data_IF_376534094278
#
_entry.id   IF_376534094278
#
_cell.length_a   1.000
_cell.length_b   1.000
_cell.length_c   1.000
_cell.angle_alpha   90.00
_cell.angle_beta   90.00
_cell.angle_gamma   90.00
#
_symmetry.space_group_name_H-M   'P 1'
#
loop_
_entity.id
_entity.type
_entity.pdbx_description
1 polymer ?
#
# COMPACT_ATOMS: atom_id res chain seq x y z
N UNK A 1 -18.12 -7.32 -4.46
CA UNK A 1 -17.59 -8.40 -5.80
C UNK A 1 -15.72 -8.11 -5.31
N UNK A 2 -14.81 -9.22 -5.96
CA UNK A 2 -13.23 -8.67 -5.97
C UNK A 2 -13.18 -9.55 -6.93
N UNK A 3 -11.73 -9.21 -7.71
CA UNK A 3 -11.01 -9.94 -8.59
C UNK A 3 -10.51 -11.74 -7.55
N UNK A 4 -10.32 -12.90 -7.70
CA UNK A 4 -9.97 -13.50 -7.24
C UNK A 4 -8.25 -13.98 -7.08
N UNK A 5 -7.58 -14.13 -6.03
CA UNK A 5 -6.25 -14.67 -6.17
C UNK A 5 -5.59 -15.22 -7.57
N UNK A 6 -4.47 -15.04 -7.81
CA UNK A 6 -4.14 -15.67 -9.30
C UNK A 6 -4.54 -15.40 -9.99
N UNK A 7 -5.22 -14.27 -9.91
CA UNK A 7 -5.95 -13.83 -11.38
C UNK A 7 -4.80 -12.84 -12.38
N UNK A 8 -4.27 -13.22 -13.48
CA UNK A 8 -3.94 -12.76 -14.33
C UNK A 8 -4.00 -11.62 -15.70
N UNK A 9 -3.60 -10.06 -15.37
CA UNK A 9 -3.49 -9.53 -16.75
C UNK A 9 -2.06 -9.27 -17.45
N UNK A 10 -3.02 -8.45 -18.82
CA UNK A 10 -1.58 -8.37 -19.66
C UNK A 10 -1.81 -6.77 -19.89
N UNK A 11 -1.34 -6.07 -19.35
CA UNK A 11 -1.36 -4.60 -19.91
C UNK A 11 -0.07 -3.91 -20.40
N UNK A 12 -0.36 -2.98 -21.29
CA UNK A 12 0.65 -1.97 -21.30
C UNK A 12 0.84 -0.37 -21.10
N UNK A 13 2.08 -0.10 -20.51
CA UNK A 13 2.28 1.07 -20.41
C UNK A 13 3.06 1.51 -20.78
N UNK A 14 3.67 2.88 -21.05
CA UNK A 14 3.96 3.78 -21.89
C UNK A 14 4.92 4.80 -21.13
N UNK A 15 5.80 4.70 -21.12
CA UNK A 15 6.55 6.06 -19.74
C UNK A 15 7.20 7.03 -21.01
N UNK A 16 6.54 7.77 -21.13
CA UNK A 16 6.81 9.29 -21.87
C UNK A 16 8.09 10.08 -20.34
N UNK A 17 9.17 9.86 -21.58
CA UNK A 17 10.04 11.19 -20.76
C UNK A 17 10.53 12.33 -21.59
N UNK A 18 9.46 12.76 -22.67
CA UNK A 18 9.76 14.34 -23.40
C UNK A 18 10.16 14.86 -22.14
N UNK A 19 9.58 15.67 -21.60
CA UNK A 19 9.41 16.25 -20.73
C UNK A 19 10.47 16.69 -19.36
N UNK A 20 11.40 15.58 -19.39
CA UNK A 20 12.96 14.94 -19.04
C UNK A 20 13.52 15.57 -20.19
N UNK A 21 13.79 15.65 -21.23
CA UNK A 21 15.01 15.85 -22.26
C UNK A 21 15.71 17.07 -22.10
N UNK A 22 16.33 16.71 -22.78
CA UNK A 22 17.25 18.27 -23.36
C UNK A 22 16.47 19.24 -24.15
N UNK A 23 15.66 19.07 -25.01
CA UNK A 23 14.57 20.07 -25.70
C UNK A 23 13.68 20.53 -24.20
N UNK A 24 13.08 19.70 -23.35
CA UNK A 24 12.45 20.22 -22.68
C UNK A 24 12.91 21.35 -21.29
N UNK A 25 14.18 21.08 -21.15
CA UNK A 25 15.22 21.89 -20.63
C UNK A 25 15.74 23.29 -21.33
N UNK A 26 15.68 23.01 -22.44
CA UNK A 26 15.63 24.27 -23.36
C UNK A 26 14.61 25.22 -23.56
N UNK A 27 13.21 24.82 -23.24
CA UNK A 27 12.51 25.52 -23.52
C UNK A 27 12.08 26.29 -22.08
N UNK A 28 13.03 25.56 -20.63
CA UNK A 28 12.60 26.51 -19.69
C UNK A 28 12.02 25.41 -18.45
N UNK A 29 11.62 23.88 -18.74
CA UNK A 29 11.40 22.86 -18.39
C UNK A 29 11.95 22.39 -17.01
N UNK A 30 12.49 22.80 -15.88
CA UNK A 30 13.06 21.93 -15.24
C UNK A 30 12.60 20.99 -14.41
N UNK A 31 12.23 20.06 -14.83
CA UNK A 31 11.30 18.99 -14.15
C UNK A 31 12.41 18.10 -13.51
N UNK A 32 12.07 17.30 -12.29
CA UNK A 32 12.60 16.61 -11.16
C UNK A 32 12.26 15.30 -11.36
N UNK A 33 12.53 14.04 -11.26
CA UNK A 33 12.38 12.71 -11.03
C UNK A 33 11.44 11.88 -12.29
N UNK A 34 12.43 12.38 -13.37
CA UNK A 34 13.23 11.46 -14.49
C UNK A 34 13.31 9.72 -14.36
N UNK A 35 14.55 9.93 -13.28
CA UNK A 35 15.09 8.60 -12.89
C UNK A 35 14.28 7.49 -11.99
N UNK A 36 12.81 8.16 -11.66
CA UNK A 36 11.87 7.55 -10.74
C UNK A 36 11.13 6.36 -11.84
N UNK A 37 10.76 7.22 -13.12
CA UNK A 37 10.56 6.70 -14.36
C UNK A 37 11.17 5.86 -14.77
N UNK A 38 12.32 6.07 -14.97
CA UNK A 38 13.53 4.69 -15.80
C UNK A 38 13.50 3.60 -14.89
N UNK A 39 13.52 3.90 -13.62
CA UNK A 39 13.57 3.00 -12.13
C UNK A 39 12.43 2.44 -11.62
N UNK A 40 11.25 2.34 -12.38
CA UNK A 40 9.80 2.49 -12.09
C UNK A 40 9.69 0.97 -10.97
N UNK A 41 10.41 0.07 -11.13
CA UNK A 41 10.25 -1.31 -10.36
C UNK A 41 10.94 -0.96 -8.85
N UNK A 42 11.97 -0.47 -8.99
CA UNK A 42 13.02 -0.35 -7.76
C UNK A 42 12.12 0.26 -7.00
N UNK A 43 11.68 1.90 -7.37
CA UNK A 43 11.29 2.90 -6.77
C UNK A 43 9.80 2.28 -6.13
N UNK A 44 8.69 1.60 -6.75
CA UNK A 44 7.73 1.02 -6.16
C UNK A 44 7.90 0.09 -5.33
N UNK A 45 9.01 -1.01 -5.60
CA UNK A 45 9.23 -1.99 -4.65
C UNK A 45 9.60 -1.49 -3.30
N UNK A 46 10.66 -0.54 -3.35
CA UNK A 46 10.81 0.70 -1.71
C UNK A 46 9.71 0.64 -1.06
N UNK A 47 8.81 1.49 -2.16
CA UNK A 47 7.63 1.90 -1.62
C UNK A 47 6.86 1.10 -0.91
N UNK A 48 6.35 -0.22 -1.77
CA UNK A 48 5.28 -1.32 -0.88
C UNK A 48 6.56 -2.06 -0.21
N UNK A 49 7.50 -2.07 0.07
CA UNK A 49 8.35 -2.61 1.15
C UNK A 49 8.06 -1.98 2.67
N UNK A 50 8.18 -0.77 2.25
CA UNK A 50 7.99 0.30 3.37
C UNK A 50 6.41 0.16 4.12
N UNK A 51 5.34 -0.19 3.36
CA UNK A 51 4.49 -0.32 3.91
C UNK A 51 3.99 -1.65 4.55
N UNK A 52 4.51 -2.77 3.61
CA UNK A 52 4.49 -4.39 4.05
C UNK A 52 5.12 -4.70 5.38
N UNK A 53 6.29 -3.86 6.15
CA UNK A 53 6.80 -3.62 7.30
C UNK A 53 6.35 -2.93 8.38
N UNK A 54 5.54 -1.96 8.03
CA UNK A 54 4.54 -1.29 8.92
C UNK A 54 3.04 -2.25 9.38
N UNK A 55 2.29 -2.77 8.31
CA UNK A 55 1.58 -3.61 8.49
C UNK A 55 1.77 -4.78 9.18
N UNK A 56 2.86 -5.56 8.88
CA UNK A 56 3.84 -6.78 9.83
C UNK A 56 3.89 -6.45 11.33
N UNK A 57 4.48 -5.19 11.43
CA UNK A 57 4.64 -4.78 13.01
C UNK A 57 3.49 -4.49 13.57
N UNK A 58 2.14 -3.72 12.73
CA UNK A 58 1.36 -3.58 13.26
C UNK A 58 0.44 -4.67 13.67
N UNK A 59 0.04 -5.99 12.89
CA UNK A 59 -0.37 -7.04 12.99
C UNK A 59 -0.20 -7.92 13.64
N UNK A 60 1.58 -8.15 14.28
CA UNK A 60 1.96 -9.09 15.07
C UNK A 60 1.39 -8.54 16.53
N UNK A 61 0.75 -7.00 16.29
CA UNK A 61 0.38 -6.69 18.09
C UNK A 61 -1.42 -6.94 18.25
N UNK A 62 -1.71 -7.63 17.17
CA UNK A 62 -3.42 -8.14 17.30
C UNK A 62 -3.66 -9.22 17.33
N UNK A 63 -4.70 -9.60 18.46
CA UNK A 63 -4.91 -10.56 19.17
C UNK A 63 -5.63 -11.30 17.97
N UNK A 64 -5.22 -13.03 17.15
CA UNK A 64 -5.82 -13.03 16.50
C UNK A 64 -6.03 -12.95 14.50
N UNK A 65 -4.68 -12.17 14.66
CA UNK A 65 -4.62 -11.59 13.19
C UNK A 65 -2.63 -12.19 13.11
N UNK A 66 -2.43 -13.59 13.20
CA UNK A 66 -0.68 -14.12 13.46
C UNK A 66 -1.24 -14.42 11.92
N UNK A 67 -1.61 -14.67 11.18
CA UNK A 67 -2.16 -14.79 9.68
C UNK A 67 -1.97 -13.79 8.43
N UNK A 68 -1.92 -12.81 9.50
CA UNK A 68 -2.16 -11.55 8.39
C UNK A 68 -0.60 -11.15 8.69
N UNK A 69 0.06 -11.29 9.85
CA UNK A 69 1.38 -10.85 10.13
C UNK A 69 2.05 -11.80 9.53
N UNK A 70 2.32 -12.62 9.45
CA UNK A 70 3.19 -13.90 8.67
C UNK A 70 2.92 -13.67 7.54
N UNK A 71 1.87 -13.79 6.73
CA UNK A 71 1.60 -12.88 5.01
C UNK A 71 2.31 -11.54 4.74
N UNK A 72 2.32 -10.79 5.62
CA UNK A 72 3.42 -9.44 5.64
C UNK A 72 4.76 -9.92 5.54
N UNK A 73 4.86 -10.79 6.96
CA UNK A 73 6.59 -11.05 6.84
C UNK A 73 6.98 -11.67 5.49
N UNK A 74 5.55 -12.59 4.49
CA UNK A 74 6.52 -13.28 3.74
C UNK A 74 6.65 -12.30 2.47
N UNK A 75 5.93 -11.50 2.37
CA UNK A 75 5.77 -10.19 1.21
C UNK A 75 7.37 -9.46 1.53
N UNK A 76 7.45 -9.24 2.62
CA UNK A 76 9.02 -8.35 3.09
C UNK A 76 10.22 -9.55 3.15
N UNK A 77 9.83 -10.37 2.76
CA UNK A 77 11.39 -11.78 2.62
C UNK A 77 11.72 -11.75 1.39
N UNK A 78 10.31 -11.48 0.30
CA UNK A 78 10.12 -11.98 -0.86
C UNK A 78 11.20 -10.86 -1.99
N UNK A 79 12.22 -11.96 -2.03
CA UNK A 79 13.17 -11.59 -3.25
C UNK A 79 12.90 -11.27 -4.73
N UNK A 80 12.34 -10.31 -5.17
CA UNK A 80 11.96 -10.14 -6.15
C UNK A 80 12.95 -9.53 -6.91
N UNK A 81 13.14 -10.03 -8.33
CA UNK A 81 14.40 -9.50 -9.60
C UNK A 81 13.86 -8.09 -9.88
N UNK A 82 15.02 -7.18 -11.01
CA UNK A 82 14.69 -6.14 -11.25
C UNK A 82 13.71 -5.92 -11.60
N UNK A 83 12.59 -6.63 -12.78
CA UNK A 83 11.72 -6.21 -13.09
C UNK A 83 10.54 -6.53 -12.40
N UNK A 84 10.17 -7.22 -11.27
CA UNK A 84 9.37 -7.40 -10.60
C UNK A 84 9.02 -6.29 -8.97
N UNK A 85 7.98 -6.19 -9.27
CA UNK A 85 7.18 -5.15 -7.81
C UNK A 85 6.18 -5.73 -7.17
N UNK A 86 5.87 -5.58 -6.03
CA UNK A 86 4.56 -5.62 -5.16
C UNK A 86 3.90 -4.17 -4.99
N UNK A 87 2.80 -4.37 -5.60
CA UNK A 87 1.80 -3.17 -5.39
C UNK A 87 0.60 -2.96 -4.82
N UNK A 88 -0.12 -2.52 -4.28
CA UNK A 88 -1.36 -2.18 -3.67
C UNK A 88 -2.40 -1.19 -4.29
N UNK A 89 -3.72 -1.99 -4.74
CA UNK A 89 -4.48 -1.97 -5.92
C UNK A 89 -6.07 -1.80 -5.23
N UNK A 90 -6.63 -1.30 -5.72
CA UNK A 90 -8.30 -0.71 -5.36
C UNK A 90 -8.46 -0.11 -3.95
N UNK A 91 -9.97 -0.57 -4.22
CA UNK A 91 -10.36 0.04 -2.58
C UNK A 91 -10.25 -0.04 -1.20
N UNK A 92 -9.86 -1.50 -1.11
CA UNK A 92 -9.05 -2.20 0.17
C UNK A 92 -8.44 -1.57 1.16
N UNK A 93 -7.51 -0.79 0.15
CA UNK A 93 -6.09 -0.32 0.71
C UNK A 93 -5.83 0.92 1.55
N UNK A 94 -7.45 1.27 1.69
CA UNK A 94 -7.46 2.48 2.82
C UNK A 94 -6.67 3.75 2.20
N UNK A 95 -6.44 4.79 3.61
CA UNK A 95 -6.39 6.11 3.27
C UNK A 95 -4.69 6.04 3.09
N UNK A 96 -3.88 5.28 3.61
CA UNK A 96 -2.12 5.57 3.27
C UNK A 96 -1.76 4.82 2.36
N UNK A 97 -2.85 4.08 1.44
CA UNK A 97 -2.22 4.09 -0.03
C UNK A 97 -2.65 5.20 -1.09
N UNK A 98 -3.55 5.92 -0.91
CA UNK A 98 -3.79 6.92 -1.82
C UNK A 98 -3.45 7.47 -0.82
N UNK A 99 -2.55 8.07 -0.20
CA UNK A 99 -1.45 9.56 0.25
C UNK A 99 -0.51 9.38 0.79
N UNK A 100 -0.07 10.59 0.99
CA UNK A 100 1.71 10.22 1.27
C UNK A 100 1.65 10.14 2.43
N UNK A 101 0.50 9.51 3.44
CA UNK A 101 0.56 8.90 5.03
C UNK A 101 1.47 8.78 5.93
N UNK A 102 2.68 8.27 5.20
CA UNK A 102 3.31 7.63 5.82
C UNK A 102 4.47 9.29 5.71
N UNK A 103 4.13 10.03 4.95
CA UNK A 103 5.37 11.15 4.84
C UNK A 103 4.50 12.57 5.69
N UNK A 104 3.11 12.57 5.82
CA UNK A 104 2.59 13.25 6.50
C UNK A 104 2.18 13.23 8.32
N UNK A 105 2.81 11.74 7.96
CA UNK A 105 2.94 11.68 9.85
C UNK A 105 3.88 11.74 10.28
N UNK A 106 5.17 12.25 9.40
CA UNK A 106 6.58 12.53 9.77
C UNK A 106 6.56 13.59 11.04
N UNK A 107 5.78 14.96 11.26
CA UNK A 107 5.42 15.51 11.39
C UNK A 107 4.13 15.43 12.41
N UNK A 108 3.85 14.75 13.72
CA UNK A 108 3.05 14.58 14.35
C UNK A 108 2.12 16.30 14.60
N UNK A 109 2.45 17.09 14.84
CA UNK A 109 1.69 18.26 15.39
C UNK A 109 0.92 18.80 14.23
N UNK A 110 1.48 18.58 12.28
CA UNK A 110 1.00 19.00 11.63
C UNK A 110 -0.24 18.10 11.53
N UNK A 111 0.44 16.78 11.61
CA UNK A 111 -0.83 15.39 10.87
C UNK A 111 -2.45 15.28 12.27
N UNK A 112 -1.48 15.63 13.61
CA UNK A 112 -3.10 16.20 14.08
C UNK A 112 -4.14 17.08 14.02
N UNK A 113 -3.51 18.25 13.42
CA UNK A 113 -4.05 19.33 12.70
C UNK A 113 -4.85 19.01 11.47
N UNK A 114 -4.23 18.11 10.88
CA UNK A 114 -5.58 18.05 9.40
C UNK A 114 -5.99 16.99 9.70
N UNK A 115 -6.15 15.76 10.80
CA UNK A 115 -6.95 15.02 11.40
C UNK A 115 -8.35 15.92 11.76
N UNK A 116 -8.10 16.72 12.86
CA UNK A 116 -8.79 17.81 12.80
C UNK A 116 -9.47 18.22 12.05
N UNK A 117 -9.02 19.30 11.89
CA UNK A 117 -9.45 20.53 10.50
C UNK A 117 -10.04 20.00 9.33
N UNK A 118 -10.00 18.62 9.07
CA UNK A 118 -10.44 17.89 7.70
C UNK A 118 -11.73 16.76 8.28
N UNK A 119 -11.15 16.63 9.54
CA UNK A 119 -12.65 15.77 10.40
C UNK A 119 -12.37 14.26 9.68
N UNK A 120 -11.13 14.22 9.31
CA UNK A 120 -10.43 12.14 9.15
C UNK A 120 -11.04 10.88 9.89
N UNK A 121 -10.87 11.13 11.17
CA UNK A 121 -11.10 9.92 11.95
C UNK A 121 -12.93 9.53 12.60
N UNK A 122 -13.02 8.31 12.72
CA UNK A 122 -13.99 8.31 12.90
C UNK A 122 -13.76 7.47 14.20
N UNK A 123 -15.18 7.93 14.73
CA UNK A 123 -15.61 7.17 16.00
C UNK A 123 -14.35 8.30 17.06
N UNK A 124 -14.23 7.51 18.90
CA UNK A 124 -14.06 8.36 19.49
C UNK A 124 -12.21 8.44 19.50
N UNK A 125 -11.64 9.18 19.12
CA UNK A 125 -9.80 9.27 19.20
C UNK A 125 -9.14 10.75 19.82
N UNK A 126 -8.24 10.25 20.23
CA UNK A 126 -7.32 10.86 21.13
C UNK A 126 -6.01 11.43 20.61
N UNK A 127 -5.71 12.42 20.85
CA UNK A 127 -4.20 13.11 20.04
C UNK A 127 -3.14 11.85 20.12
N UNK A 128 -2.03 11.20 19.41
CA UNK A 128 -1.28 10.37 19.54
C UNK A 128 -1.86 9.39 19.05
N UNK A 129 -3.31 9.04 19.21
CA UNK A 129 -3.78 7.40 18.49
C UNK A 129 -3.53 7.28 17.16
N UNK A 130 -2.90 6.12 16.99
CA UNK A 130 -2.67 5.79 15.76
C UNK A 130 -4.19 6.30 14.69
N UNK A 131 -3.54 6.49 13.49
CA UNK A 131 -4.02 7.11 11.93
C UNK A 131 -3.71 6.44 10.79
N UNK A 132 -4.69 5.82 10.52
CA UNK A 132 -5.77 5.26 10.13
C UNK A 132 -5.81 4.03 11.13
N UNK A 133 -6.45 4.27 12.12
CA UNK A 133 -6.61 3.21 12.77
C UNK A 133 -8.02 1.44 12.45
N UNK A 134 -8.33 2.26 11.31
CA UNK A 134 -8.82 1.19 10.28
C UNK A 134 -8.19 0.64 9.49
N UNK A 135 -8.52 -0.89 9.17
CA UNK A 135 -7.81 -1.45 7.77
C UNK A 135 -9.06 -2.73 7.36
N UNK A 136 -9.04 -2.31 6.01
CA UNK A 136 -10.47 -3.36 5.48
C UNK A 136 -9.55 -4.91 5.09
N UNK A 137 -9.99 -5.94 5.20
CA UNK A 137 -9.29 -7.04 4.79
C UNK A 137 -10.85 -8.04 4.96
N UNK A 138 -10.80 -9.28 4.05
CA UNK A 138 -11.48 -10.27 3.67
C UNK A 138 -11.49 -10.73 5.45
N UNK A 139 -12.66 -11.15 6.04
CA UNK A 139 -13.26 -11.58 7.87
C UNK A 139 -14.15 -12.84 7.38
N UNK A 140 -13.36 -13.96 7.61
CA UNK A 140 -14.59 -15.03 7.77
C UNK A 140 -14.67 -15.39 9.20
N UNK A 141 -16.01 -15.74 8.78
CA UNK A 141 -17.05 -16.29 10.27
C UNK A 141 -17.28 -17.38 10.74
N UNK A 142 -17.31 -18.13 11.69
CA UNK A 142 -17.05 -19.36 11.83
C UNK A 142 -17.83 -19.34 13.06
N UNK A 143 -19.57 -20.25 13.01
CA UNK A 143 -20.21 -20.53 13.94
C UNK A 143 -19.90 -21.46 14.96
N UNK A 144 -19.78 -21.37 15.92
CA UNK A 144 -19.27 -22.44 17.39
C UNK A 144 -21.00 -23.14 17.30
N UNK A 145 -20.61 -24.86 17.97
CA UNK A 145 -22.35 -24.92 18.08
C UNK A 145 -23.29 -24.59 19.55
N UNK A 146 -22.35 -23.48 19.93
CA UNK A 146 -22.95 -22.97 21.44
C UNK A 146 -23.85 -21.66 20.20
N UNK A 147 -24.05 -21.45 19.26
CA UNK A 147 -24.52 -20.25 18.11
C UNK A 147 -23.60 -19.18 18.30
N UNK A 148 -22.58 -18.91 18.87
CA UNK A 148 -21.64 -17.80 19.08
C UNK A 148 -21.12 -17.79 17.02
N UNK A 149 -20.69 -16.43 16.79
CA UNK A 149 -20.12 -16.31 15.67
C UNK A 149 -18.76 -16.10 16.20
N UNK A 150 -17.80 -16.44 15.63
CA UNK A 150 -16.65 -16.29 15.52
C UNK A 150 -15.83 -15.43 14.49
N UNK A 151 -15.53 -14.07 14.76
CA UNK A 151 -14.64 -13.89 12.98
C UNK A 151 -13.35 -13.97 13.09
N UNK A 152 -12.76 -14.26 12.14
CA UNK A 152 -11.40 -14.77 12.24
C UNK A 152 -10.99 -13.62 10.46
N UNK A 153 -9.67 -12.50 11.27
CA UNK A 153 -9.36 -11.80 10.14
C UNK A 153 -8.19 -12.89 8.68
N UNK A 154 -9.33 -12.78 7.34
CA UNK A 154 -8.69 -14.18 6.53
C UNK A 154 -7.13 -13.02 5.92
N UNK A 155 -7.83 -12.81 4.88
CA UNK A 155 -6.51 -11.76 3.75
C UNK A 155 -6.40 -10.35 3.43
N UNK A 156 -5.30 -9.69 3.43
CA UNK A 156 -5.21 -8.24 3.16
C UNK A 156 -6.05 -8.36 1.62
N UNK A 157 -6.78 -7.38 0.92
CA UNK A 157 -7.10 -6.89 -0.03
C UNK A 157 -5.99 -6.08 -1.09
N UNK A 158 -5.98 -6.24 -2.16
CA UNK A 158 -5.17 -5.39 -3.07
C UNK A 158 -3.87 -5.56 -3.66
N UNK A 159 -2.96 -6.72 -2.95
CA UNK A 159 -2.04 -6.97 -3.50
C UNK A 159 -1.44 -7.77 -4.67
N UNK A 160 -1.14 -7.11 -5.22
CA UNK A 160 -0.64 -7.70 -6.50
C UNK A 160 0.49 -7.84 -6.76
N UNK A 161 1.46 -8.49 -7.66
CA UNK A 161 2.38 -9.09 -8.17
C UNK A 161 2.46 -8.14 -9.94
N UNK A 162 3.33 -7.10 -10.08
CA UNK A 162 3.43 -6.54 -11.06
C UNK A 162 5.08 -7.14 -11.89
N UNK A 163 5.17 -7.73 -13.20
CA UNK A 163 5.97 -7.80 -13.87
C UNK A 163 6.37 -6.90 -14.91
N UNK A 164 7.37 -6.54 -15.23
CA UNK A 164 7.28 -5.36 -16.19
C UNK A 164 8.40 -6.19 -17.53
N UNK A 165 7.88 -5.90 -18.68
CA UNK A 165 9.11 -6.62 -20.11
C UNK A 165 9.03 -5.03 -20.95
N UNK A 166 10.10 -4.85 -20.59
CA UNK A 166 10.09 -3.97 -22.51
C UNK A 166 9.37 -4.66 -23.68
N UNK A 167 8.29 -3.90 -24.15
CA UNK A 167 7.70 -4.46 -25.52
C UNK A 167 8.87 -3.47 -26.51
N UNK A 168 9.84 -4.28 -27.02
CA UNK A 168 10.57 -4.05 -28.62
C UNK A 168 9.42 -3.92 -29.93
#
# INVERSE_FOLDING_TARGET
>A
EALRPDTNFKLTIKLDQALFSDWAKGAGLKLSGGNLLANLPKVVQQHSQDRVKREAAWFSQIRGAQRLAQFYTQLDGARLGSSRFLLQVGWGTGWDDKTFGSRLQTDKVFMERLIRDYRMARGRREEGDPFPKSRRMVVSFNRAADGRVAETPGSPLGWVLVEMKERK
#
